data_IF_317460888908
#
_entry.id   IF_317460888908
#
_cell.length_a   1.000
_cell.length_b   1.000
_cell.length_c   1.000
_cell.angle_alpha   90.00
_cell.angle_beta   90.00
_cell.angle_gamma   90.00
#
_symmetry.space_group_name_H-M   'P 1'
#
loop_
_entity.id
_entity.type
_entity.pdbx_description
1 polymer ?
#
# COMPACT_ATOMS: atom_id res chain seq x y z
N UNK A 1 -58.36 -56.88 67.50
CA UNK A 1 -57.74 -56.35 66.51
C UNK A 1 -56.87 -57.61 66.04
N UNK A 2 -57.16 -57.33 64.25
CA UNK A 2 -56.95 -58.98 63.55
C UNK A 2 -55.25 -59.21 63.37
N UNK A 3 -55.21 -60.58 64.08
CA UNK A 3 -54.18 -60.91 64.00
C UNK A 3 -52.62 -61.21 62.87
N UNK A 4 -53.53 -60.79 61.70
CA UNK A 4 -52.90 -60.82 60.20
C UNK A 4 -52.51 -59.99 59.62
N UNK A 5 -52.94 -58.13 59.56
CA UNK A 5 -52.20 -57.33 59.41
C UNK A 5 -52.53 -57.34 57.91
N UNK A 6 -53.33 -57.96 57.77
CA UNK A 6 -54.58 -57.90 55.89
C UNK A 6 -54.90 -56.93 55.89
N UNK A 7 -55.22 -56.13 56.50
CA UNK A 7 -55.96 -54.65 56.25
C UNK A 7 -55.19 -53.77 55.99
N UNK A 8 -54.13 -53.68 55.95
CA UNK A 8 -53.42 -52.92 55.12
C UNK A 8 -53.04 -53.43 53.68
N UNK A 9 -53.34 -54.15 53.09
CA UNK A 9 -53.32 -55.05 51.95
C UNK A 9 -54.54 -54.57 50.96
N UNK A 10 -55.75 -54.01 51.59
CA UNK A 10 -56.83 -53.46 51.17
C UNK A 10 -57.02 -51.99 51.36
N UNK A 11 -56.22 -51.57 51.90
CA UNK A 11 -55.83 -50.06 52.11
C UNK A 11 -56.13 -49.31 50.66
N UNK A 12 -56.62 -47.85 50.79
CA UNK A 12 -57.53 -47.52 49.35
C UNK A 12 -55.57 -46.78 48.87
N UNK A 13 -54.83 -47.12 49.85
CA UNK A 13 -52.60 -46.53 49.34
C UNK A 13 -52.18 -47.23 48.99
N UNK A 14 -52.58 -48.84 49.10
CA UNK A 14 -51.55 -49.71 48.35
C UNK A 14 -52.26 -49.95 46.85
N UNK A 15 -53.75 -49.75 46.45
CA UNK A 15 -53.98 -49.65 44.76
C UNK A 15 -54.00 -48.66 44.40
N UNK A 16 -53.70 -47.06 45.74
CA UNK A 16 -53.05 -46.12 44.67
C UNK A 16 -52.16 -46.21 44.14
N UNK A 17 -51.26 -47.05 44.85
CA UNK A 17 -49.88 -46.96 44.87
C UNK A 17 -49.93 -47.66 43.26
N UNK A 18 -50.01 -49.21 43.22
CA UNK A 18 -50.13 -49.58 41.95
C UNK A 18 -50.90 -49.19 40.47
N UNK A 19 -51.91 -48.12 40.82
CA UNK A 19 -52.12 -47.43 39.80
C UNK A 19 -51.10 -46.51 39.32
N UNK A 20 -50.86 -45.45 40.19
CA UNK A 20 -49.58 -44.55 40.23
C UNK A 20 -48.03 -45.35 39.29
N UNK A 21 -48.08 -46.87 39.93
CA UNK A 21 -46.76 -47.57 39.29
C UNK A 21 -47.15 -47.91 37.41
N UNK A 22 -48.60 -48.44 37.50
CA UNK A 22 -49.17 -48.57 35.60
C UNK A 22 -48.74 -47.43 35.17
N UNK A 23 -49.69 -46.10 35.69
CA UNK A 23 -49.39 -44.92 34.76
C UNK A 23 -48.09 -44.36 34.39
N UNK A 24 -47.09 -44.59 36.03
CA UNK A 24 -45.50 -44.33 35.43
C UNK A 24 -45.02 -45.00 34.60
N UNK A 25 -45.45 -45.87 34.62
CA UNK A 25 -44.29 -47.55 33.79
C UNK A 25 -45.39 -46.98 32.14
N UNK A 26 -46.48 -46.79 32.05
CA UNK A 26 -47.04 -46.81 31.07
C UNK A 26 -46.39 -44.79 29.86
N UNK A 27 -46.74 -44.10 31.10
CA UNK A 27 -46.24 -42.56 30.63
C UNK A 27 -44.21 -42.68 30.19
N UNK A 28 -43.55 -43.58 31.00
CA UNK A 28 -42.20 -43.29 30.48
C UNK A 28 -41.99 -44.42 28.90
N UNK A 29 -42.97 -45.35 28.78
CA UNK A 29 -42.54 -46.03 27.48
C UNK A 29 -43.42 -45.36 26.14
N UNK A 30 -44.41 -44.43 26.58
CA UNK A 30 -44.63 -43.41 26.04
C UNK A 30 -43.88 -42.18 25.38
N UNK A 31 -42.49 -41.79 26.61
CA UNK A 31 -41.57 -40.87 26.44
C UNK A 31 -40.31 -41.48 25.80
N UNK A 32 -40.34 -42.47 25.75
CA UNK A 32 -38.92 -43.25 25.21
C UNK A 32 -39.10 -43.01 23.83
N UNK A 33 -40.30 -43.21 23.19
CA UNK A 33 -40.51 -43.43 21.67
C UNK A 33 -40.42 -42.10 20.60
N UNK A 34 -40.69 -41.07 21.25
CA UNK A 34 -40.87 -39.07 21.07
C UNK A 34 -39.59 -38.81 20.74
N UNK A 35 -38.73 -38.98 19.48
CA UNK A 35 -37.91 -37.73 19.24
C UNK A 35 -38.76 -36.85 19.07
N UNK A 36 -37.77 -35.40 19.69
CA UNK A 36 -37.95 -34.34 19.54
C UNK A 36 -38.52 -33.74 18.68
N UNK A 37 -38.89 -33.49 18.21
CA UNK A 37 -39.67 -32.26 16.77
C UNK A 37 -38.54 -31.37 16.60
N UNK A 38 -37.86 -30.87 17.53
CA UNK A 38 -36.59 -29.86 17.42
C UNK A 38 -35.36 -30.62 17.33
N UNK A 39 -35.20 -32.24 17.68
CA UNK A 39 -34.12 -32.53 17.09
C UNK A 39 -34.16 -32.95 15.51
N UNK A 40 -35.17 -33.15 14.97
CA UNK A 40 -35.64 -33.38 13.66
C UNK A 40 -35.10 -32.10 12.85
N UNK A 41 -35.90 -31.15 13.17
CA UNK A 41 -35.84 -29.49 12.65
C UNK A 41 -34.19 -29.60 12.62
N UNK A 42 -33.40 -29.60 13.95
CA UNK A 42 -32.01 -29.38 14.38
C UNK A 42 -30.95 -30.05 13.15
N UNK A 43 -31.62 -31.75 13.17
CA UNK A 43 -30.82 -32.11 11.91
C UNK A 43 -31.21 -32.13 10.25
N UNK A 44 -32.74 -31.66 10.06
CA UNK A 44 -32.71 -31.12 8.64
C UNK A 44 -31.61 -29.34 8.88
N UNK A 45 -31.51 -28.89 9.30
CA UNK A 45 -30.63 -27.33 9.38
C UNK A 45 -29.38 -27.78 9.06
N UNK A 46 -28.91 -28.64 9.66
CA UNK A 46 -27.41 -28.71 9.77
C UNK A 46 -27.21 -30.02 8.17
N UNK A 47 -28.08 -30.82 8.06
CA UNK A 47 -28.15 -31.34 6.72
C UNK A 47 -27.79 -30.27 5.74
N UNK A 48 -28.85 -28.97 5.72
CA UNK A 48 -28.74 -27.95 4.53
C UNK A 48 -27.34 -27.25 4.49
N UNK A 49 -27.74 -26.83 5.97
CA UNK A 49 -25.98 -25.90 5.93
C UNK A 49 -24.84 -26.78 5.49
N UNK A 50 -24.41 -28.19 5.34
CA UNK A 50 -23.90 -28.99 5.40
C UNK A 50 -23.76 -29.23 3.04
N UNK A 51 -24.91 -28.99 3.20
CA UNK A 51 -24.94 -29.10 1.21
C UNK A 51 -24.58 -27.50 0.83
N UNK A 52 -25.21 -26.83 1.65
CA UNK A 52 -24.61 -25.48 1.27
C UNK A 52 -23.10 -25.37 1.43
N UNK A 53 -22.48 -25.73 1.92
CA UNK A 53 -20.61 -25.40 2.35
C UNK A 53 -20.34 -25.84 0.78
N UNK A 54 -20.92 -27.41 0.61
CA UNK A 54 -20.49 -27.89 -0.60
C UNK A 54 -20.51 -27.44 -1.72
N UNK A 55 -21.59 -26.87 -1.98
CA UNK A 55 -21.98 -26.13 -3.23
C UNK A 55 -21.23 -24.62 -3.45
N UNK A 56 -20.72 -24.29 -1.99
CA UNK A 56 -20.35 -22.76 -1.80
C UNK A 56 -18.96 -23.35 -2.38
N UNK A 57 -18.14 -24.55 -2.13
CA UNK A 57 -17.32 -25.16 -2.52
C UNK A 57 -16.82 -25.17 -3.67
N UNK A 58 -18.07 -25.64 -4.20
CA UNK A 58 -17.89 -26.57 -5.88
C UNK A 58 -17.99 -25.15 -7.03
N UNK A 59 -18.46 -23.98 -6.22
CA UNK A 59 -18.53 -22.48 -7.07
C UNK A 59 -17.68 -21.95 -6.85
N UNK A 60 -17.09 -22.10 -5.98
CA UNK A 60 -15.75 -21.39 -5.80
C UNK A 60 -14.49 -21.82 -6.68
N UNK A 61 -14.25 -23.46 -6.97
CA UNK A 61 -13.50 -23.78 -7.78
C UNK A 61 -13.43 -23.72 -9.13
N UNK A 62 -15.32 -23.82 -9.60
CA UNK A 62 -15.78 -23.44 -11.35
C UNK A 62 -15.28 -22.17 -11.94
N UNK A 63 -15.22 -21.37 -11.01
CA UNK A 63 -15.01 -19.45 -11.71
C UNK A 63 -14.00 -18.97 -11.28
N UNK A 64 -12.44 -18.86 -12.25
CA UNK A 64 -11.69 -17.78 -11.81
C UNK A 64 -12.27 -16.68 -11.25
N UNK A 65 -12.10 -16.38 -10.51
CA UNK A 65 -12.44 -14.81 -10.37
C UNK A 65 -11.87 -13.76 -11.15
N UNK A 66 -13.10 -12.88 -11.50
CA UNK A 66 -13.03 -11.85 -12.54
C UNK A 66 -13.04 -10.49 -12.14
N UNK A 67 -11.58 -10.15 -12.06
CA UNK A 67 -11.47 -8.57 -11.49
C UNK A 67 -12.10 -7.47 -12.33
N UNK A 68 -13.36 -7.02 -11.72
CA UNK A 68 -14.21 -6.09 -12.68
C UNK A 68 -14.86 -4.84 -12.23
N UNK A 69 -13.77 -4.64 -11.38
CA UNK A 69 -13.33 -2.99 -11.01
C UNK A 69 -11.62 -2.43 -11.61
N UNK A 70 -11.08 -3.24 -11.99
CA UNK A 70 -10.50 -2.74 -12.67
C UNK A 70 -9.16 -2.45 -11.61
N UNK A 71 -9.01 -2.93 -10.47
CA UNK A 71 -7.80 -2.37 -9.26
C UNK A 71 -6.92 -3.33 -8.98
N UNK A 72 -6.49 -4.69 -9.99
CA UNK A 72 -5.52 -5.39 -10.17
C UNK A 72 -4.56 -4.72 -11.24
N UNK A 73 -4.57 -3.85 -11.86
CA UNK A 73 -3.89 -3.26 -13.49
C UNK A 73 -2.94 -2.47 -12.61
N UNK A 74 -1.52 -2.64 -13.08
CA UNK A 74 -0.82 -2.32 -13.19
C UNK A 74 -0.18 -1.24 -14.26
N UNK A 75 -0.19 -0.32 -14.21
CA UNK A 75 -0.44 0.05 -15.57
C UNK A 75 0.86 1.01 -15.80
N UNK A 76 1.29 1.46 -14.94
CA UNK A 76 3.13 2.45 -15.07
C UNK A 76 3.81 1.25 -15.65
N UNK A 77 4.07 -0.15 -14.80
CA UNK A 77 4.64 -1.30 -14.00
C UNK A 77 5.73 -1.42 -13.33
N UNK A 78 5.27 -0.12 -12.21
CA UNK A 78 6.33 -0.24 -11.19
C UNK A 78 6.10 -1.47 -9.83
N UNK A 79 4.96 -2.42 -10.06
CA UNK A 79 4.56 -3.65 -10.06
C UNK A 79 3.50 -3.25 -8.38
N UNK A 80 2.78 -2.63 -8.72
CA UNK A 80 1.87 -1.94 -7.71
C UNK A 80 0.47 -2.18 -8.18
N UNK A 81 -0.22 -2.58 -7.98
CA UNK A 81 -1.28 -2.97 -8.94
C UNK A 81 -2.56 -1.38 -8.14
N UNK A 82 -3.25 -0.69 -9.34
CA UNK A 82 -3.83 0.70 -8.81
C UNK A 82 -4.84 0.47 -7.72
N UNK A 83 -5.34 -0.85 -7.53
CA UNK A 83 -6.13 -0.57 -5.91
C UNK A 83 -5.19 -0.45 -4.64
N UNK A 84 -4.10 -1.14 -4.66
CA UNK A 84 -3.37 -0.99 -3.65
C UNK A 84 -2.72 0.77 -3.32
N UNK A 85 -2.52 1.29 -4.69
CA UNK A 85 -2.16 2.59 -5.27
C UNK A 85 -3.30 3.45 -5.03
N UNK A 86 -4.25 3.86 -4.97
CA UNK A 86 -5.81 4.44 -4.97
C UNK A 86 -5.68 4.58 -3.34
N UNK A 87 -4.87 3.52 -2.46
CA UNK A 87 -5.26 3.00 -1.10
C UNK A 87 -4.36 4.17 -0.49
N UNK A 88 -3.44 4.16 -1.37
CA UNK A 88 -1.92 5.02 -1.07
C UNK A 88 -2.01 6.58 -1.41
N UNK A 89 -2.79 6.68 -2.36
CA UNK A 89 -2.95 7.57 -2.84
C UNK A 89 -1.86 8.09 -3.95
N UNK A 90 -0.95 7.24 -4.45
CA UNK A 90 -0.45 7.28 -5.48
C UNK A 90 -0.70 7.15 -6.19
N UNK A 91 -0.30 7.34 -8.01
CA UNK A 91 -0.31 7.50 -9.08
C UNK A 91 -0.30 6.89 -9.93
N UNK A 92 -0.70 5.51 -10.38
CA UNK A 92 -1.05 3.96 -11.61
C UNK A 92 -0.25 4.69 -13.30
N UNK A 93 -0.05 6.05 -13.16
CA UNK A 93 0.58 6.53 -14.32
C UNK A 93 2.26 6.84 -14.04
N UNK A 94 2.58 6.91 -13.21
CA UNK A 94 3.71 7.49 -12.69
C UNK A 94 4.96 5.92 -11.72
N UNK A 95 5.67 5.75 -12.75
CA UNK A 95 6.53 4.57 -12.24
C UNK A 95 7.14 4.88 -11.09
N UNK A 96 7.61 6.52 -10.91
CA UNK A 96 8.04 7.11 -9.44
C UNK A 96 7.75 7.40 -8.37
N UNK A 97 6.01 7.57 -8.50
CA UNK A 97 5.03 7.36 -7.31
C UNK A 97 4.08 5.80 -7.17
N UNK A 98 5.30 5.08 -6.33
CA UNK A 98 4.30 3.95 -5.63
C UNK A 98 4.27 3.78 -4.27
N UNK A 99 3.23 2.93 -3.84
CA UNK A 99 3.36 2.95 -2.26
C UNK A 99 4.92 3.03 -1.43
N UNK A 100 4.62 3.90 -0.81
CA UNK A 100 5.94 3.93 0.22
C UNK A 100 7.02 5.02 -0.65
N UNK A 101 6.86 5.47 -1.74
CA UNK A 101 7.98 5.81 -2.76
C UNK A 101 7.37 7.75 -1.58
N UNK A 102 9.00 8.39 -1.61
CA UNK A 102 8.95 9.43 -0.74
C UNK A 102 8.35 10.19 -1.40
N UNK A 103 7.56 11.49 -0.98
CA UNK A 103 7.15 12.14 -1.41
C UNK A 103 8.17 13.91 -1.34
N UNK A 104 8.19 14.47 -2.22
CA UNK A 104 8.96 16.13 -2.73
C UNK A 104 8.37 17.06 -1.14
N UNK A 105 8.91 17.53 -0.40
CA UNK A 105 8.37 18.46 -0.06
C UNK A 105 9.47 20.08 -0.13
N UNK A 106 8.81 20.80 -0.77
CA UNK A 106 9.40 22.07 -1.08
C UNK A 106 9.54 22.44 0.54
N UNK A 107 11.35 22.84 0.08
CA UNK A 107 11.46 24.35 1.64
C UNK A 107 11.52 25.76 1.21
N UNK A 108 12.18 25.91 0.07
CA UNK A 108 11.90 27.56 0.08
C UNK A 108 12.79 27.58 -1.57
N UNK A 109 12.67 28.96 -1.87
CA UNK A 109 12.52 28.99 -3.61
C UNK A 109 13.54 30.04 -3.22
N UNK A 110 14.48 30.60 -4.53
CA UNK A 110 15.24 31.84 -5.17
C UNK A 110 14.68 31.88 -6.38
N UNK A 111 13.70 33.57 -6.05
CA UNK A 111 13.37 33.76 -7.59
C UNK A 111 13.78 35.81 -7.86
N UNK A 112 12.93 36.72 -8.17
CA UNK A 112 13.72 37.70 -9.16
C UNK A 112 13.35 38.38 -7.81
N UNK A 113 12.76 38.25 -6.44
CA UNK A 113 12.52 39.25 -5.54
C UNK A 113 13.63 39.29 -4.89
N UNK A 114 14.60 38.15 -5.06
CA UNK A 114 15.20 37.88 -3.66
C UNK A 114 16.80 38.54 -3.96
N UNK A 115 16.88 39.34 -2.98
CA UNK A 115 18.36 39.93 -2.96
C UNK A 115 19.85 39.04 -2.79
N UNK A 116 19.72 37.89 -2.11
CA UNK A 116 20.68 36.71 -2.14
C UNK A 116 20.17 35.96 -2.83
N UNK A 117 20.50 35.46 -4.34
CA UNK A 117 20.16 34.28 -5.31
C UNK A 117 21.40 33.39 -4.93
N UNK A 118 21.75 33.10 -4.29
CA UNK A 118 23.09 32.00 -3.78
C UNK A 118 22.65 31.24 -2.63
N UNK A 119 22.48 30.14 -2.29
CA UNK A 119 22.06 29.17 -1.78
C UNK A 119 23.17 28.16 -1.37
N UNK A 120 23.87 27.21 -0.09
CA UNK A 120 24.63 26.26 -0.07
C UNK A 120 23.73 25.02 0.62
N UNK A 121 23.70 23.65 0.41
CA UNK A 121 23.42 22.56 0.85
C UNK A 121 22.99 21.36 0.44
N UNK A 122 22.79 20.53 1.00
CA UNK A 122 22.66 19.09 0.38
C UNK A 122 20.69 19.14 0.39
N UNK A 123 20.69 19.38 -0.98
CA UNK A 123 19.04 19.20 -1.38
C UNK A 123 18.37 18.63 -2.40
N UNK A 124 17.28 18.48 -2.63
CA UNK A 124 16.84 18.56 -4.41
C UNK A 124 16.16 19.48 -4.71
N UNK A 125 17.07 19.55 -6.19
CA UNK A 125 16.73 21.50 -7.01
C UNK A 125 15.86 21.18 -8.18
N UNK A 126 15.54 21.90 -8.26
CA UNK A 126 14.42 22.10 -9.89
C UNK A 126 14.71 24.06 -10.25
N UNK A 127 15.12 23.07 -10.96
CA UNK A 127 14.91 25.11 -12.25
C UNK A 127 16.47 24.97 -12.84
N UNK A 128 16.49 26.31 -12.83
CA UNK A 128 17.49 27.08 -13.69
C UNK A 128 18.77 27.76 -12.71
N UNK A 129 20.19 27.15 -12.94
CA UNK A 129 21.04 27.60 -11.96
C UNK A 129 22.45 27.55 -12.20
N UNK A 130 23.52 28.03 -11.72
CA UNK A 130 25.14 27.41 -11.58
C UNK A 130 25.24 26.77 -10.58
N UNK A 131 25.76 25.77 -10.40
CA UNK A 131 25.49 24.27 -9.25
C UNK A 131 27.06 24.52 -9.29
N UNK A 132 27.43 24.60 -8.53
CA UNK A 132 29.11 24.46 -7.86
C UNK A 132 29.15 22.82 -6.92
N UNK A 133 29.41 21.68 -7.74
CA UNK A 133 29.27 20.80 -6.84
C UNK A 133 29.92 20.13 -6.35
N UNK A 134 29.94 19.82 -4.89
CA UNK A 134 30.60 19.12 -3.54
C UNK A 134 30.39 17.80 -3.98
N UNK A 135 28.86 17.18 -4.37
CA UNK A 135 28.51 15.53 -4.39
C UNK A 135 27.23 16.01 -5.23
N UNK A 136 27.01 14.98 -6.48
CA UNK A 136 25.93 15.13 -6.95
C UNK A 136 25.35 13.56 -6.83
N UNK A 137 24.59 13.30 -6.63
CA UNK A 137 23.50 11.59 -6.91
C UNK A 137 23.58 11.51 -8.40
N UNK A 138 24.49 11.02 -8.62
CA UNK A 138 24.17 9.88 -10.21
C UNK A 138 23.13 8.86 -10.09
N UNK A 139 22.49 8.18 -8.91
CA UNK A 139 21.64 7.49 -9.08
C UNK A 139 19.95 7.79 -8.99
N UNK A 140 19.97 9.08 -9.28
CA UNK A 140 18.57 9.79 -9.17
C UNK A 140 17.95 9.87 -10.83
N UNK A 141 16.89 8.87 -10.58
CA UNK A 141 16.30 8.62 -11.35
C UNK A 141 14.47 9.32 -11.59
N UNK A 142 14.50 9.94 -12.42
CA UNK A 142 13.24 10.31 -12.05
C UNK A 142 12.21 9.39 -13.73
N UNK A 143 11.00 10.09 -13.50
CA UNK A 143 10.07 9.54 -14.99
C UNK A 143 10.45 10.02 -15.97
N UNK A 144 10.05 9.13 -17.94
CA UNK A 144 10.84 9.69 -18.89
C UNK A 144 10.18 10.91 -19.07
N UNK A 145 8.99 11.50 -18.64
CA UNK A 145 8.60 13.00 -18.42
C UNK A 145 8.82 13.99 -17.80
N UNK A 146 9.60 13.26 -16.79
CA UNK A 146 10.46 14.57 -16.16
C UNK A 146 11.25 14.99 -16.53
N UNK A 147 11.83 15.94 -16.08
CA UNK A 147 13.05 16.81 -16.70
C UNK A 147 14.03 16.51 -15.38
N UNK A 148 14.20 15.75 -15.12
CA UNK A 148 15.55 15.30 -14.64
C UNK A 148 16.76 15.00 -15.35
N UNK A 149 17.74 15.82 -14.33
CA UNK A 149 19.27 15.83 -15.17
C UNK A 149 19.79 14.41 -14.97
N UNK A 150 20.00 13.74 -16.34
CA UNK A 150 20.77 12.95 -15.66
C UNK A 150 22.55 12.77 -16.15
N UNK A 151 22.84 12.53 -14.84
CA UNK A 151 24.25 12.87 -14.70
C UNK A 151 25.48 11.43 -15.14
N UNK A 152 24.48 10.97 -15.67
CA UNK A 152 25.70 9.52 -16.32
C UNK A 152 26.97 9.79 -16.24
N UNK A 153 27.50 9.10 -15.30
CA UNK A 153 29.15 9.16 -15.25
C UNK A 153 29.56 8.32 -16.44
N UNK A 154 30.56 8.98 -17.01
CA UNK A 154 31.45 8.32 -18.10
C UNK A 154 32.74 7.57 -16.89
N UNK A 155 33.85 6.71 -17.96
CA UNK A 155 35.07 5.66 -17.03
C UNK A 155 35.83 6.56 -16.09
N UNK A 156 35.64 8.03 -16.42
CA UNK A 156 36.11 8.97 -15.42
C UNK A 156 35.39 9.42 -14.44
N UNK A 157 34.70 9.12 -14.45
CA UNK A 157 33.71 9.60 -13.24
C UNK A 157 33.69 11.23 -13.16
N UNK A 158 33.34 11.55 -14.84
CA UNK A 158 32.94 13.27 -15.17
C UNK A 158 31.34 12.51 -15.96
N UNK A 159 30.32 13.29 -15.82
CA UNK A 159 29.19 13.20 -16.07
C UNK A 159 29.35 13.89 -17.60
N UNK A 160 28.55 12.82 -18.88
CA UNK A 160 28.54 12.95 -20.00
C UNK A 160 27.45 13.96 -19.90
N UNK A 161 27.73 15.19 -20.40
CA UNK A 161 27.10 16.33 -20.43
C UNK A 161 26.79 16.98 -21.57
N UNK A 162 25.93 18.17 -22.17
CA UNK A 162 25.92 18.61 -23.03
C UNK A 162 27.26 20.07 -23.06
N UNK A 163 27.37 20.32 -24.56
CA UNK A 163 28.31 21.78 -24.57
C UNK A 163 27.43 22.85 -23.61
N UNK A 164 27.88 23.59 -22.96
CA UNK A 164 27.52 25.08 -22.35
C UNK A 164 27.12 26.08 -24.09
N UNK A 165 25.84 25.89 -23.54
CA UNK A 165 25.78 27.03 -25.01
C UNK A 165 25.98 28.60 -23.95
N UNK A 166 25.78 29.39 -25.50
CA UNK A 166 26.27 31.22 -25.17
C UNK A 166 25.48 31.47 -23.78
N UNK A 167 23.98 31.43 -24.04
CA UNK A 167 23.38 32.26 -23.01
C UNK A 167 22.29 30.97 -22.42
N UNK A 168 22.30 31.22 -21.34
CA UNK A 168 21.03 30.46 -20.19
C UNK A 168 20.07 29.78 -20.69
N UNK A 169 19.40 30.19 -21.51
CA UNK A 169 17.80 29.83 -21.73
C UNK A 169 17.85 29.30 -22.90
N UNK A 170 19.12 29.21 -23.39
CA UNK A 170 19.39 28.18 -24.49
C UNK A 170 19.85 26.50 -24.06
N UNK A 171 19.72 26.45 -22.99
CA UNK A 171 20.23 25.01 -22.02
C UNK A 171 19.17 24.63 -22.09
N UNK A 172 18.84 23.17 -22.60
CA UNK A 172 17.28 21.97 -23.04
C UNK A 172 17.07 21.73 -21.50
N UNK A 173 15.81 21.66 -21.55
CA UNK A 173 15.22 21.21 -19.92
C UNK A 173 15.70 19.87 -19.58
N UNK A 174 15.70 19.52 -18.31
CA UNK A 174 16.38 18.00 -18.02
C UNK A 174 17.65 17.96 -18.75
N UNK A 175 18.82 18.95 -18.24
CA UNK A 175 20.12 18.69 -19.28
C UNK A 175 21.23 19.93 -18.50
N UNK A 176 22.37 19.48 -18.54
CA UNK A 176 23.08 19.89 -17.78
C UNK A 176 24.28 20.32 -18.58
N UNK A 177 25.42 21.28 -18.47
CA UNK A 177 26.55 21.25 -19.14
C UNK A 177 27.76 21.82 -17.71
N UNK A 178 29.08 21.40 -18.43
CA UNK A 178 30.34 21.69 -17.29
C UNK A 178 31.02 22.89 -17.71
N UNK A 179 30.39 23.80 -17.03
CA UNK A 179 31.41 25.38 -17.18
C UNK A 179 32.89 24.90 -16.78
N UNK A 180 33.34 24.41 -15.68
CA UNK A 180 34.66 24.31 -15.01
C UNK A 180 34.51 24.87 -14.29
N UNK A 181 36.00 25.08 -13.47
CA UNK A 181 36.46 25.74 -12.09
C UNK A 181 36.86 26.85 -12.53
N UNK A 182 35.76 27.86 -12.29
CA UNK A 182 36.53 29.29 -12.79
C UNK A 182 36.70 29.76 -11.64
N UNK A 183 36.70 29.38 -10.08
CA UNK A 183 37.31 30.30 -9.07
C UNK A 183 38.69 29.84 -8.48
N UNK A 184 38.83 28.92 -8.80
CA UNK A 184 40.23 27.47 -8.92
C UNK A 184 40.13 27.31 -7.11
N UNK A 185 38.66 26.69 -6.74
CA UNK A 185 38.66 26.24 -5.83
C UNK A 185 38.71 24.76 -5.65
N UNK A 186 39.10 24.17 -6.52
CA UNK A 186 39.08 22.38 -7.06
C UNK A 186 37.69 21.71 -7.15
N UNK A 187 36.28 22.70 -7.62
CA UNK A 187 34.94 22.25 -7.57
C UNK A 187 34.70 22.90 -8.90
N UNK A 188 33.80 21.87 -9.72
CA UNK A 188 33.78 21.90 -10.82
C UNK A 188 31.67 22.55 -10.54
N UNK A 189 31.70 23.87 -11.56
CA UNK A 189 30.66 24.29 -11.23
C UNK A 189 29.89 24.09 -13.11
N UNK A 190 28.74 23.40 -12.63
CA UNK A 190 28.13 23.08 -14.05
C UNK A 190 26.68 23.75 -14.06
N UNK A 191 25.94 24.50 -15.64
CA UNK A 191 24.92 24.84 -15.42
C UNK A 191 23.99 23.92 -15.58
N UNK A 192 23.13 23.70 -14.80
CA UNK A 192 21.79 23.10 -14.86
C UNK A 192 20.45 23.32 -15.01
N UNK A 193 19.51 22.78 -15.70
CA UNK A 193 18.31 23.25 -16.40
C UNK A 193 17.56 22.02 -15.98
N UNK A 194 16.97 22.05 -14.77
CA UNK A 194 15.58 20.80 -14.60
C UNK A 194 15.94 20.40 -13.39
N UNK A 195 15.90 19.00 -13.01
CA UNK A 195 15.79 18.23 -11.62
C UNK A 195 17.27 17.41 -10.88
N UNK A 196 17.42 17.96 -10.07
CA UNK A 196 18.62 16.98 -9.40
C UNK A 196 18.42 17.36 -8.11
N UNK A 197 19.54 15.59 -7.49
CA UNK A 197 20.19 15.92 -6.27
C UNK A 197 21.46 16.02 -6.04
N UNK A 198 21.63 16.81 -5.15
CA UNK A 198 23.03 16.92 -4.95
C UNK A 198 23.31 18.04 -3.73
N UNK A 199 24.93 17.58 -3.37
CA UNK A 199 25.57 18.75 -1.93
C UNK A 199 26.36 20.16 -3.09
N UNK A 200 25.83 21.18 -2.92
CA UNK A 200 26.73 21.82 -3.21
C UNK A 200 26.60 23.42 -3.20
N UNK A 201 26.97 24.58 -4.33
CA UNK A 201 26.63 26.21 -3.75
C UNK A 201 26.08 26.09 -4.90
N UNK A 202 24.60 26.32 -4.91
CA UNK A 202 23.73 27.49 -6.24
C UNK A 202 23.63 28.70 -6.05
N UNK A 203 23.80 28.61 -7.27
CA UNK A 203 23.46 30.67 -7.91
C UNK A 203 22.63 30.48 -8.98
N UNK A 204 21.54 31.47 -8.91
CA UNK A 204 20.84 31.39 -9.55
C UNK A 204 20.85 32.54 -10.88
N UNK A 205 21.03 32.26 -11.73
CA UNK A 205 21.02 33.41 -12.50
C UNK A 205 19.64 34.43 -12.97
N UNK A 206 19.97 35.97 -13.43
CA UNK A 206 18.90 36.94 -13.66
C UNK A 206 17.62 35.85 -14.64
N UNK A 207 16.49 36.57 -14.19
CA UNK A 207 15.42 36.02 -14.97
C UNK A 207 15.12 34.90 -14.57
N UNK A 208 15.18 33.96 -13.97
CA UNK A 208 15.60 32.42 -13.77
C UNK A 208 15.02 32.14 -12.46
N UNK A 209 14.22 31.08 -11.91
CA UNK A 209 14.09 30.62 -10.70
C UNK A 209 14.72 29.13 -10.21
N UNK A 210 15.13 28.79 -8.68
CA UNK A 210 15.03 27.74 -8.65
C UNK A 210 14.14 27.59 -7.36
N UNK A 211 13.81 26.64 -7.10
CA UNK A 211 13.18 25.59 -6.00
C UNK A 211 14.07 24.68 -5.34
N UNK A 212 14.11 24.52 -3.98
CA UNK A 212 14.75 23.14 -3.36
C UNK A 212 13.73 22.53 -2.05
N UNK A 213 14.12 21.80 -1.83
CA UNK A 213 13.62 20.80 -1.33
C UNK A 213 14.37 19.21 -0.34
N UNK A 214 13.36 18.28 -0.21
CA UNK A 214 13.96 17.01 0.34
C UNK A 214 12.94 16.48 0.11
N UNK A 215 13.25 15.09 -0.56
CA UNK A 215 12.52 13.72 -0.25
C UNK A 215 12.11 13.22 0.95
N UNK A 216 11.26 12.91 0.84
CA UNK A 216 10.90 12.04 2.97
C UNK A 216 11.46 10.30 1.94
N UNK A 217 11.65 10.02 3.56
CA UNK A 217 12.59 8.67 2.96
C UNK A 217 11.57 7.70 2.65
N UNK A 218 12.03 6.41 1.75
CA UNK A 218 11.29 5.83 0.68
C UNK A 218 10.88 4.31 1.78
N UNK A 219 10.02 3.82 1.86
CA UNK A 219 9.66 2.19 2.84
C UNK A 219 8.85 1.19 2.10
N UNK A 220 9.55 0.32 2.26
CA UNK A 220 9.22 -0.74 1.20
C UNK A 220 7.45 -1.01 1.37
N UNK A 221 6.56 -1.14 0.87
CA UNK A 221 5.62 -1.52 0.47
C UNK A 221 5.44 -3.19 -0.02
N UNK A 222 5.09 -4.19 0.92
CA UNK A 222 4.48 -5.26 0.09
C UNK A 222 3.45 -5.65 -0.91
N UNK A 223 3.81 -5.11 -2.51
CA UNK A 223 2.77 -5.84 -3.43
C UNK A 223 1.52 -6.28 -3.34
N UNK A 224 0.50 -5.94 -3.52
CA UNK A 224 -0.70 -7.09 -3.60
C UNK A 224 -0.73 -7.59 -4.77
N UNK A 225 -0.85 -8.86 -4.54
CA UNK A 225 -0.87 -10.27 -5.47
C UNK A 225 -1.69 -9.62 -6.39
N UNK A 226 -1.42 -9.72 -7.45
CA UNK A 226 -2.07 -9.79 -8.87
C UNK A 226 -3.17 -10.53 -8.88
N UNK A 227 -4.44 -10.50 -8.87
CA UNK A 227 -5.92 -11.31 -9.03
C UNK A 227 -5.84 -11.49 -10.61
#
# INVERSE_FOLDING_TARGET
>A
MDERGLDLADTVWTRLDRKAGAIIELTIRQLRHRVSTWVVLGSGVLMMALLLAFYVDAVRETFEPIDNDGDSVDRDGDGYPLGQERKYGTDDSRRSEFPGSGTFVLQSDIDDNDLNRAYYGNKSWEGTAWFEASWIDDSYVGDWWDSHIDWNMDADGKPDLQECPEEVWQLDEGTACEVGDSDGDGRVTYLANGKWRGEGRVTVPDDFEVEWGYWTDTFYVEPDPPE
#
